data_IF_499804692331
#
_entry.id   IF_499804692331
#
_cell.length_a   1.000
_cell.length_b   1.000
_cell.length_c   1.000
_cell.angle_alpha   90.00
_cell.angle_beta   90.00
_cell.angle_gamma   90.00
#
_symmetry.space_group_name_H-M   'P 1'
#
loop_
_entity.id
_entity.type
_entity.pdbx_description
1 polymer ?
#
# COMPACT_ATOMS: atom_id res chain seq x y z
N UNK A 1 10.67 -19.41 -31.20
CA UNK A 1 9.47 -19.21 -30.86
C UNK A 1 8.49 -20.54 -31.46
N UNK A 2 7.19 -20.87 -30.63
CA UNK A 2 6.33 -21.57 -31.19
C UNK A 2 5.28 -21.03 -32.03
N UNK A 3 5.09 -21.29 -33.29
CA UNK A 3 3.78 -21.10 -34.03
C UNK A 3 2.62 -20.71 -33.28
N UNK A 4 2.34 -19.81 -33.08
CA UNK A 4 1.16 -19.07 -32.84
C UNK A 4 0.11 -19.80 -33.50
N UNK A 5 -1.04 -20.59 -33.41
CA UNK A 5 -2.07 -20.72 -33.72
C UNK A 5 -3.43 -20.16 -33.51
N UNK A 6 -3.47 -19.72 -32.36
CA UNK A 6 -4.67 -18.88 -31.81
C UNK A 6 -4.22 -17.62 -31.26
N UNK A 7 -5.13 -17.08 -30.56
CA UNK A 7 -4.88 -15.26 -29.95
C UNK A 7 -4.59 -16.16 -28.70
N UNK A 8 -3.03 -15.05 -28.21
CA UNK A 8 -2.16 -15.58 -27.37
C UNK A 8 -1.84 -14.09 -26.12
N UNK A 9 -1.89 -14.03 -25.31
CA UNK A 9 -1.34 -12.91 -24.25
C UNK A 9 -0.10 -13.79 -23.65
N UNK A 10 0.90 -12.65 -24.07
CA UNK A 10 2.58 -12.70 -23.74
C UNK A 10 3.22 -11.97 -22.92
N UNK A 11 3.09 -12.30 -21.78
CA UNK A 11 3.96 -11.58 -20.44
C UNK A 11 5.53 -11.60 -20.38
N UNK A 12 6.26 -10.87 -20.99
CA UNK A 12 7.42 -10.69 -20.58
C UNK A 12 8.16 -10.01 -19.77
N UNK A 13 8.80 -11.20 -18.33
CA UNK A 13 9.16 -10.69 -17.38
C UNK A 13 10.78 -10.40 -17.48
N UNK A 14 11.51 -10.00 -18.66
CA UNK A 14 12.84 -9.33 -18.65
C UNK A 14 12.29 -7.95 -19.32
N UNK A 15 11.05 -7.66 -19.60
CA UNK A 15 10.53 -6.12 -19.18
C UNK A 15 10.16 -5.62 -18.14
N UNK A 16 9.49 -6.64 -17.59
CA UNK A 16 9.23 -6.19 -15.89
C UNK A 16 10.51 -6.14 -15.01
N UNK A 17 11.28 -6.99 -15.47
CA UNK A 17 12.88 -6.32 -14.23
C UNK A 17 13.23 -5.37 -15.17
N UNK A 18 13.26 -4.78 -16.14
CA UNK A 18 13.63 -3.78 -16.81
C UNK A 18 13.02 -2.37 -15.93
N UNK A 19 11.90 -3.02 -15.85
CA UNK A 19 11.37 -1.11 -14.97
C UNK A 19 11.16 -1.34 -14.13
N UNK A 20 11.32 -2.60 -13.00
CA UNK A 20 11.83 -2.65 -11.73
C UNK A 20 12.79 -2.41 -10.99
N UNK A 21 14.00 -2.08 -12.40
CA UNK A 21 15.66 -1.60 -12.11
C UNK A 21 15.30 -0.53 -12.27
N UNK A 22 15.00 -0.08 -13.53
CA UNK A 22 14.66 1.31 -13.70
C UNK A 22 13.65 2.21 -12.75
N UNK A 23 13.15 1.72 -11.96
CA UNK A 23 13.04 2.83 -11.00
C UNK A 23 13.04 2.47 -9.78
N UNK A 24 13.61 1.92 -9.38
CA UNK A 24 14.60 0.89 -8.11
C UNK A 24 15.90 2.45 -8.66
N UNK A 25 16.41 2.56 -9.73
CA UNK A 25 17.46 3.94 -9.89
C UNK A 25 17.04 5.06 -9.70
N UNK A 26 15.73 5.18 -9.87
CA UNK A 26 15.33 6.65 -9.41
C UNK A 26 14.76 7.02 -7.91
N UNK A 27 15.35 6.11 -7.31
CA UNK A 27 14.78 5.97 -5.54
C UNK A 27 15.99 6.24 -5.11
N UNK A 28 15.91 6.81 -3.43
CA UNK A 28 16.80 5.92 -2.70
C UNK A 28 17.12 4.85 -2.27
N UNK A 29 18.61 4.60 -2.14
CA UNK A 29 18.54 2.97 -2.23
C UNK A 29 18.08 2.48 -0.36
N UNK A 30 17.57 3.47 -0.04
CA UNK A 30 16.97 3.04 1.64
C UNK A 30 15.41 2.96 1.36
N UNK A 31 14.79 3.81 -0.05
CA UNK A 31 13.51 3.44 0.00
C UNK A 31 13.05 2.01 -0.20
N UNK A 32 11.91 1.84 0.56
CA UNK A 32 11.16 0.67 -0.64
C UNK A 32 10.39 0.55 -1.52
N UNK A 33 10.18 -0.62 -2.07
CA UNK A 33 9.34 -1.09 -3.40
C UNK A 33 7.98 -1.76 -3.19
N UNK A 34 6.98 -0.76 -3.08
CA UNK A 34 6.02 -1.92 -3.36
C UNK A 34 5.31 -2.31 -4.25
N UNK A 35 5.54 -3.61 -5.12
CA UNK A 35 5.09 -3.94 -5.97
C UNK A 35 3.09 -4.18 -5.90
N UNK A 36 2.74 -2.81 -6.90
CA UNK A 36 1.33 -3.19 -6.49
C UNK A 36 0.41 -4.58 -8.20
N UNK A 37 0.17 -5.65 -7.67
CA UNK A 37 -0.36 -6.38 -8.44
C UNK A 37 -2.00 -6.65 -8.65
N UNK A 38 -2.89 -5.81 -7.84
CA UNK A 38 -4.08 -5.61 -8.37
C UNK A 38 -4.60 -6.15 -9.40
N UNK A 39 -6.01 -6.55 -9.60
CA UNK A 39 -6.54 -6.47 -11.03
C UNK A 39 -5.68 -7.99 -11.92
N UNK A 40 -5.21 -8.99 -11.16
CA UNK A 40 -4.59 -9.98 -11.93
C UNK A 40 -3.19 -9.45 -12.58
N UNK A 41 -2.67 -8.74 -11.85
CA UNK A 41 -1.14 -7.50 -11.96
C UNK A 41 -1.49 -7.22 -13.16
N UNK A 42 -2.90 -6.19 -13.87
CA UNK A 42 -3.03 -5.34 -14.47
C UNK A 42 -3.74 -5.71 -15.67
N UNK A 43 -4.41 -7.31 -15.56
CA UNK A 43 -4.91 -7.82 -16.71
C UNK A 43 -3.67 -8.88 -17.07
N UNK A 44 -2.64 -9.04 -16.69
CA UNK A 44 -1.60 -10.19 -17.01
C UNK A 44 -1.55 -11.19 -15.55
N UNK A 45 -0.76 -12.11 -15.35
CA UNK A 45 -0.84 -13.12 -14.39
C UNK A 45 -0.30 -12.31 -12.77
N UNK A 46 -0.97 -12.44 -11.99
CA UNK A 46 -0.60 -11.72 -10.82
C UNK A 46 0.26 -12.62 -9.73
N UNK A 47 0.23 -13.85 -9.76
CA UNK A 47 1.34 -15.02 -9.16
C UNK A 47 2.39 -14.83 -9.97
N UNK A 48 2.53 -15.24 -11.32
CA UNK A 48 3.82 -14.84 -12.17
C UNK A 48 4.52 -13.35 -11.64
N UNK A 49 3.57 -12.52 -11.77
CA UNK A 49 4.38 -10.86 -11.21
C UNK A 49 4.70 -10.80 -10.09
N UNK A 50 3.94 -11.33 -9.18
CA UNK A 50 4.47 -11.68 -7.42
C UNK A 50 5.83 -11.89 -7.35
N UNK A 51 5.73 -13.23 -8.02
CA UNK A 51 6.90 -14.21 -7.81
C UNK A 51 7.99 -13.22 -8.17
N UNK A 52 7.62 -12.60 -9.77
CA UNK A 52 8.86 -11.95 -10.07
C UNK A 52 9.64 -11.05 -9.52
N UNK A 53 8.40 -10.45 -8.81
CA UNK A 53 8.61 -8.76 -7.99
C UNK A 53 9.52 -9.30 -6.89
N UNK A 54 9.02 -10.98 -6.14
CA UNK A 54 9.53 -10.95 -4.54
C UNK A 54 11.04 -11.51 -5.35
N UNK A 55 11.40 -12.16 -6.02
CA UNK A 55 12.85 -12.67 -6.69
C UNK A 55 13.36 -11.19 -7.04
N UNK A 56 13.20 -10.13 -7.68
CA UNK A 56 13.94 -9.10 -7.58
C UNK A 56 14.31 -8.67 -6.85
N UNK A 57 13.58 -8.52 -5.20
CA UNK A 57 14.17 -7.74 -4.00
C UNK A 57 12.82 -6.49 -3.64
N UNK A 58 11.77 -6.94 -4.65
CA UNK A 58 10.20 -5.94 -4.17
C UNK A 58 10.19 -6.34 -2.39
N UNK A 59 10.03 -4.96 -1.40
CA UNK A 59 10.19 -4.77 0.05
C UNK A 59 8.12 -5.48 0.08
N UNK A 60 7.34 -5.43 -0.76
CA UNK A 60 5.68 -5.28 -0.21
C UNK A 60 5.35 -5.34 -1.80
N UNK A 61 4.41 -5.95 -1.57
CA UNK A 61 3.27 -5.97 -2.36
C UNK A 61 1.86 -5.59 -2.25
N UNK A 62 1.17 -5.13 -3.43
CA UNK A 62 -0.59 -4.61 -2.97
C UNK A 62 -1.58 -5.15 -3.81
N UNK A 63 -2.69 -5.60 -3.28
CA UNK A 63 -3.29 -5.77 -3.73
C UNK A 63 -4.76 -4.90 -3.83
N UNK A 64 -5.69 -5.33 -4.61
CA UNK A 64 -7.27 -4.75 -3.96
C UNK A 64 -8.32 -5.01 -3.20
N UNK A 65 -8.29 -6.14 -2.95
CA UNK A 65 -9.25 -6.80 -2.12
C UNK A 65 -8.90 -8.44 -1.44
N UNK A 66 -8.92 -8.37 -0.50
CA UNK A 66 -8.40 -9.88 0.20
C UNK A 66 -8.01 -11.12 -0.91
N UNK A 67 -9.37 -11.53 -1.27
CA UNK A 67 -9.34 -12.60 -2.32
C UNK A 67 -8.03 -12.75 -3.31
N UNK A 68 -7.32 -11.63 -3.71
CA UNK A 68 -6.41 -11.44 -4.66
C UNK A 68 -4.67 -11.46 -3.82
N UNK A 69 -4.81 -11.05 -2.52
CA UNK A 69 -4.16 -11.71 -1.25
C UNK A 69 -3.95 -12.75 -1.21
N UNK A 70 -5.32 -14.04 -0.95
CA UNK A 70 -5.45 -15.17 -0.96
C UNK A 70 -4.46 -16.05 -1.65
N UNK A 71 -4.79 -15.42 -2.59
CA UNK A 71 -4.57 -16.49 -4.24
C UNK A 71 -2.86 -16.58 -4.11
N UNK A 72 -2.43 -14.92 -3.60
CA UNK A 72 -0.68 -15.11 -3.70
C UNK A 72 -0.15 -15.82 -2.74
N UNK A 73 -0.96 -15.86 -0.95
CA UNK A 73 -0.34 -17.05 -0.43
C UNK A 73 -0.40 -17.92 -0.52
N UNK A 74 -1.62 -18.76 -0.97
CA UNK A 74 -1.65 -20.05 -1.58
C UNK A 74 -0.44 -20.04 -2.76
N UNK A 75 -0.36 -19.77 -3.76
CA UNK A 75 0.72 -19.36 -4.58
C UNK A 75 2.10 -19.47 -4.02
N UNK A 76 2.43 -19.26 -2.45
CA UNK A 76 3.80 -19.00 -1.92
C UNK A 76 4.26 -18.01 -1.59
N UNK A 77 4.07 -17.18 -2.32
CA UNK A 77 4.13 -15.66 -1.96
C UNK A 77 4.68 -15.54 -0.10
N UNK A 78 5.98 -14.64 0.27
CA UNK A 78 6.17 -14.84 1.61
C UNK A 78 6.42 -13.15 1.79
N UNK A 79 6.72 -12.38 0.90
CA UNK A 79 6.42 -10.73 1.08
C UNK A 79 5.56 -10.26 1.89
N UNK A 80 5.06 -9.15 2.80
CA UNK A 80 4.14 -8.41 3.29
C UNK A 80 2.96 -8.22 2.33
N UNK A 81 1.74 -8.07 2.22
CA UNK A 81 0.70 -8.06 1.03
C UNK A 81 -0.09 -6.80 1.94
N UNK A 82 -0.45 -5.86 1.16
CA UNK A 82 -1.33 -4.69 1.89
C UNK A 82 -2.55 -4.98 0.69
N UNK A 83 -3.71 -5.13 1.52
CA UNK A 83 -5.11 -5.40 0.59
C UNK A 83 -5.29 -3.49 1.10
N UNK A 84 -5.43 -2.98 -0.05
CA UNK A 84 -6.03 -1.55 -0.76
C UNK A 84 -7.60 -1.10 0.10
N UNK A 85 -8.36 -2.20 -0.39
CA UNK A 85 -9.79 -2.32 0.00
C UNK A 85 -10.06 -3.21 0.72
N UNK A 86 -9.61 -3.66 2.18
CA UNK A 86 -10.06 -4.12 3.26
C UNK A 86 -11.58 -3.76 3.29
N UNK A 87 -12.57 -4.57 3.37
CA UNK A 87 -13.88 -4.49 3.78
C UNK A 87 -14.34 -5.58 5.21
N UNK A 88 -14.82 -5.55 6.11
CA UNK A 88 -15.16 -6.21 7.16
C UNK A 88 -15.78 -7.53 7.26
N UNK A 89 -16.56 -7.60 6.30
CA UNK A 89 -16.54 -9.25 5.53
C UNK A 89 -15.49 -10.29 5.32
N UNK A 90 -14.06 -9.42 5.42
CA UNK A 90 -12.92 -9.92 4.67
C UNK A 90 -12.04 -10.18 6.11
N UNK A 91 -11.96 -9.32 6.86
CA UNK A 91 -11.15 -9.73 7.63
C UNK A 91 -10.77 -10.61 8.76
N UNK A 92 -11.66 -11.52 8.88
CA UNK A 92 -11.36 -13.40 9.06
C UNK A 92 -10.52 -13.59 8.39
N UNK A 93 -10.71 -13.63 6.62
CA UNK A 93 -9.64 -14.04 6.27
C UNK A 93 -7.98 -13.66 5.98
N UNK A 94 -8.53 -11.97 6.29
CA UNK A 94 -6.97 -11.40 6.00
C UNK A 94 -6.13 -11.57 7.23
N UNK A 95 -6.78 -11.42 8.20
CA UNK A 95 -5.98 -12.54 9.82
C UNK A 95 -5.49 -13.97 9.48
N UNK A 96 -6.02 -14.62 8.94
CA UNK A 96 -5.84 -15.91 8.63
C UNK A 96 -4.77 -16.23 7.75
N UNK A 97 -4.70 -15.50 6.59
CA UNK A 97 -3.71 -15.03 5.49
C UNK A 97 -2.84 -14.33 5.91
N UNK A 98 -2.16 -13.82 6.69
CA UNK A 98 -1.62 -12.65 7.22
C UNK A 98 -1.49 -11.60 6.28
N UNK A 99 -2.18 -10.96 6.00
CA UNK A 99 -2.53 -10.02 4.66
C UNK A 99 -2.85 -8.70 5.70
N UNK A 100 -2.28 -7.86 5.34
CA UNK A 100 -2.23 -5.89 5.91
C UNK A 100 -3.55 -4.81 5.52
N UNK A 101 -4.31 -5.28 6.26
CA UNK A 101 -5.36 -4.15 5.78
C UNK A 101 -5.17 -2.53 6.00
N UNK A 102 -5.62 -2.13 4.23
CA UNK A 102 -5.56 -0.75 4.72
C UNK A 102 -7.06 -0.28 4.94
N UNK A 103 -6.90 0.93 6.32
CA UNK A 103 -7.90 1.03 6.84
C UNK A 103 -8.13 2.86 6.65
N UNK A 104 -9.23 3.17 6.42
CA UNK A 104 -9.55 4.47 5.47
C UNK A 104 -10.29 5.17 6.35
N UNK A 105 -11.10 4.56 7.22
CA UNK A 105 -13.00 4.96 7.69
C UNK A 105 -12.65 4.61 9.06
N UNK A 106 -13.62 5.38 10.01
CA UNK A 106 -14.00 4.96 11.74
C UNK A 106 -14.71 3.73 11.64
N UNK A 107 -15.65 3.64 10.78
CA UNK A 107 -15.65 2.33 10.71
C UNK A 107 -15.15 0.85 10.61
N UNK A 108 -14.16 1.59 9.56
CA UNK A 108 -13.07 -0.20 9.23
C UNK A 108 -12.02 -0.38 10.46
N UNK A 109 -11.73 0.26 11.20
CA UNK A 109 -11.09 1.00 12.07
C UNK A 109 -11.52 -0.07 13.43
N UNK A 110 -12.93 0.24 13.34
CA UNK A 110 -13.35 -0.38 14.86
C UNK A 110 -14.09 -1.39 14.20
N UNK A 111 -14.21 -1.71 13.39
CA UNK A 111 -14.29 -3.22 13.05
C UNK A 111 -12.84 -3.74 13.17
N UNK A 112 -12.39 -3.77 12.63
CA UNK A 112 -11.23 -4.40 12.46
C UNK A 112 -10.65 -4.88 13.67
N UNK A 113 -10.35 -3.65 14.26
CA UNK A 113 -10.15 -3.29 16.21
C UNK A 113 -10.81 -4.69 16.68
N UNK A 114 -11.87 -4.72 16.49
CA UNK A 114 -12.69 -5.89 17.04
C UNK A 114 -12.43 -7.17 16.88
N UNK A 115 -12.38 -7.49 15.39
CA UNK A 115 -12.07 -8.31 14.89
C UNK A 115 -10.16 -8.96 15.13
N UNK A 116 -9.70 -8.05 15.25
CA UNK A 116 -8.25 -8.36 15.67
C UNK A 116 -8.39 -9.12 16.79
N UNK A 117 -9.02 -8.22 18.03
CA UNK A 117 -9.11 -8.58 19.85
C UNK A 117 -9.76 -9.56 19.64
N UNK A 118 -10.96 -10.09 19.47
CA UNK A 118 -11.69 -11.97 19.14
C UNK A 118 -10.56 -12.63 18.40
N UNK A 119 -10.21 -12.37 17.96
CA UNK A 119 -8.93 -13.36 17.39
C UNK A 119 -7.84 -13.21 18.21
N UNK A 120 -8.11 -12.60 18.76
CA UNK A 120 -6.32 -12.60 20.32
C UNK A 120 -5.38 -12.49 19.55
N UNK A 121 -5.58 -11.29 18.28
CA UNK A 121 -4.31 -10.71 17.92
C UNK A 121 -3.21 -9.66 18.99
N UNK A 122 -2.51 -9.58 18.48
CA UNK A 122 -1.53 -8.64 19.13
C UNK A 122 -0.59 -7.78 18.06
N UNK A 123 -0.76 -6.49 18.17
CA UNK A 123 0.21 -5.51 17.00
C UNK A 123 -0.13 -6.37 16.05
N UNK A 124 -1.15 -6.22 15.64
CA UNK A 124 -1.31 -6.71 13.94
C UNK A 124 -1.13 -5.48 12.98
N UNK A 125 -0.34 -5.66 12.21
CA UNK A 125 0.07 -4.97 11.04
C UNK A 125 -0.98 -4.17 10.14
N UNK A 126 -1.31 -2.73 10.38
CA UNK A 126 -2.34 -1.96 9.71
C UNK A 126 -1.67 -0.77 8.96
N UNK A 127 -2.40 -0.79 8.25
CA UNK A 127 -2.26 0.83 7.23
C UNK A 127 -3.34 1.75 7.59
N UNK A 128 -2.79 3.04 7.74
CA UNK A 128 -4.00 3.92 7.42
C UNK A 128 -3.81 4.77 6.15
N UNK A 129 -4.20 5.33 5.66
CA UNK A 129 -5.06 5.83 4.62
C UNK A 129 -4.97 7.15 4.84
N UNK A 130 -4.51 8.35 4.42
CA UNK A 130 -5.35 9.59 4.92
C UNK A 130 -5.53 10.24 3.27
N UNK A 131 -6.64 11.37 3.24
CA UNK A 131 -6.74 11.67 1.90
C UNK A 131 -6.82 12.81 1.72
N UNK A 132 -5.52 13.30 1.17
CA UNK A 132 -4.51 14.32 0.66
C UNK A 132 -5.25 15.59 -0.23
N UNK A 133 -6.09 14.93 -1.30
CA UNK A 133 -6.69 15.48 -2.50
C UNK A 133 -7.43 14.56 -3.40
N UNK A 134 -7.38 13.35 -3.36
CA UNK A 134 -7.43 12.53 -4.39
C UNK A 134 -8.99 12.39 -3.87
N UNK A 135 -9.80 12.23 -2.78
CA UNK A 135 -10.98 12.42 -2.80
C UNK A 135 -11.90 11.19 -2.85
N UNK A 136 -11.00 10.12 -2.95
CA UNK A 136 -11.43 8.57 -3.00
C UNK A 136 -11.92 7.94 -1.66
N UNK A 137 -10.84 7.84 -0.64
CA UNK A 137 -11.06 7.04 0.56
C UNK A 137 -9.65 7.82 1.65
N UNK A 138 -10.24 7.51 2.47
CA UNK A 138 -9.24 7.76 3.54
C UNK A 138 -9.82 8.92 4.34
N UNK A 139 -8.99 8.86 6.16
CA UNK A 139 -9.06 9.66 7.40
C UNK A 139 -8.90 11.26 6.50
N UNK A 140 -9.61 12.72 6.87
CA UNK A 140 -9.53 13.74 6.96
C UNK A 140 -8.18 13.99 7.61
N UNK A 141 -7.35 15.32 7.22
CA UNK A 141 -6.57 16.06 8.19
C UNK A 141 -6.65 16.16 9.89
N UNK A 142 -8.20 16.66 9.64
CA UNK A 142 -8.72 16.80 11.20
C UNK A 142 -9.24 15.53 11.98
N UNK A 143 -9.01 14.24 11.01
CA UNK A 143 -9.45 12.93 11.72
C UNK A 143 -8.31 12.09 12.71
N UNK A 144 -6.92 12.98 12.76
CA UNK A 144 -5.22 12.47 13.18
C UNK A 144 -5.63 12.23 14.46
N UNK A 145 -6.14 13.21 15.28
CA UNK A 145 -6.26 13.09 16.91
C UNK A 145 -6.87 11.81 17.03
N UNK A 146 -8.53 12.04 16.60
CA UNK A 146 -9.57 10.60 17.08
C UNK A 146 -9.37 9.80 16.67
N UNK A 147 -8.70 9.25 15.78
CA UNK A 147 -7.26 8.15 14.81
C UNK A 147 -6.83 7.12 16.17
N UNK A 148 -5.55 8.45 16.35
CA UNK A 148 -4.38 8.62 16.95
C UNK A 148 -5.06 7.88 18.84
N UNK A 149 -6.41 8.30 19.01
CA UNK A 149 -6.81 8.22 20.26
C UNK A 149 -7.96 6.95 20.52
N UNK A 150 -8.31 6.18 19.07
CA UNK A 150 -8.58 5.27 19.39
C UNK A 150 -7.75 3.42 19.12
N UNK A 151 -6.50 4.07 18.55
CA UNK A 151 -5.62 3.46 18.37
C UNK A 151 -4.69 3.45 20.07
N UNK A 152 -4.71 4.09 20.73
CA UNK A 152 -4.12 4.23 22.39
C UNK A 152 -4.95 3.50 23.40
N UNK A 153 -6.32 3.27 22.51
CA UNK A 153 -7.27 2.17 23.52
C UNK A 153 -7.07 0.48 23.30
N UNK A 154 -6.34 0.45 22.60
CA UNK A 154 -6.08 -1.01 21.97
C UNK A 154 -4.50 -1.80 21.72
N UNK A 155 -4.43 -2.92 22.13
CA UNK A 155 -2.60 -3.61 21.68
C UNK A 155 -3.24 -4.21 20.46
N UNK A 156 -4.60 -4.68 20.04
CA UNK A 156 -4.52 -5.44 19.13
C UNK A 156 -3.85 -5.11 17.80
N UNK A 157 -4.13 -4.30 17.55
CA UNK A 157 -3.40 -3.58 16.24
C UNK A 157 -1.97 -3.07 16.05
N UNK A 158 -1.08 -2.57 15.33
CA UNK A 158 -0.14 -1.88 15.53
C UNK A 158 -0.06 -0.95 14.04
N UNK A 159 0.04 0.24 13.72
CA UNK A 159 0.11 1.12 12.88
C UNK A 159 1.62 0.93 12.00
N UNK A 160 1.72 0.17 10.99
CA UNK A 160 2.54 -0.71 10.22
C UNK A 160 3.13 0.85 9.65
N UNK A 161 2.24 1.36 9.04
CA UNK A 161 2.54 2.56 7.52
C UNK A 161 1.39 3.31 7.93
N UNK A 162 1.30 4.41 7.41
CA UNK A 162 0.86 6.03 7.49
C UNK A 162 1.00 6.39 5.54
N UNK A 163 -0.20 6.38 4.66
CA UNK A 163 0.18 6.51 3.42
C UNK A 163 -1.11 7.37 2.60
N UNK A 164 -0.60 8.03 1.62
CA UNK A 164 -1.56 8.79 1.12
C UNK A 164 -1.49 8.43 -0.76
N UNK A 165 -2.29 9.16 -1.67
CA UNK A 165 -2.09 8.80 -2.96
C UNK A 165 -1.82 10.10 -3.86
N UNK A 166 -1.04 10.35 -4.39
CA UNK A 166 -1.14 11.62 -5.73
C UNK A 166 -2.14 11.15 -6.47
N UNK A 167 -2.83 12.30 -6.63
CA UNK A 167 -3.78 12.60 -7.73
C UNK A 167 -3.34 13.01 -9.06
N UNK A 168 -2.79 13.88 -9.38
CA UNK A 168 -2.03 14.67 -10.54
C UNK A 168 -0.51 14.43 -10.54
N UNK A 169 -0.02 13.36 -10.30
CA UNK A 169 1.66 13.54 -10.18
C UNK A 169 2.43 13.38 -11.95
N UNK A 170 1.59 13.31 -12.36
CA UNK A 170 2.10 13.49 -14.12
C UNK A 170 1.24 15.01 -15.03
N UNK A 171 0.77 15.61 -14.08
CA UNK A 171 0.52 16.92 -15.19
C UNK A 171 1.58 18.32 -14.20
N UNK A 172 1.96 18.72 -15.18
CA UNK A 172 3.12 19.76 -14.64
C UNK A 172 2.08 21.07 -13.93
N UNK A 173 1.03 21.23 -14.76
CA UNK A 173 -0.40 22.35 -14.72
C UNK A 173 -0.44 22.44 -13.09
N UNK A 174 -0.65 21.15 -12.40
CA UNK A 174 -1.17 20.55 -11.30
C UNK A 174 -0.29 20.60 -10.05
N UNK A 175 1.27 21.09 -10.72
CA UNK A 175 2.25 20.47 -9.62
C UNK A 175 1.91 21.69 -8.36
N UNK A 176 1.21 22.31 -7.98
CA UNK A 176 1.07 23.34 -7.21
C UNK A 176 0.23 23.09 -6.35
N UNK A 177 -1.35 22.02 -6.69
CA UNK A 177 -1.92 21.52 -5.75
C UNK A 177 -1.38 20.17 -5.45
N UNK A 178 -0.22 19.62 -6.42
CA UNK A 178 0.52 18.04 -5.58
C UNK A 178 1.56 18.77 -4.38
N UNK A 179 1.92 19.63 -4.60
CA UNK A 179 2.76 20.11 -3.52
C UNK A 179 2.02 20.20 -2.01
N UNK A 180 0.75 21.12 -2.61
CA UNK A 180 -0.08 21.09 -1.47
C UNK A 180 -0.52 19.51 -0.77
N UNK A 181 -0.49 18.72 -1.81
CA UNK A 181 -1.10 17.15 -1.54
C UNK A 181 -0.06 16.91 -0.33
N UNK A 182 1.77 16.95 -0.82
CA UNK A 182 2.59 16.02 0.00
C UNK A 182 2.87 17.29 1.54
N UNK A 183 2.57 18.71 1.29
CA UNK A 183 3.01 19.08 2.84
C UNK A 183 1.55 18.65 3.41
N UNK A 184 0.28 18.64 3.19
CA UNK A 184 -0.39 18.24 3.98
C UNK A 184 -0.60 16.63 4.18
N UNK A 185 0.36 15.94 3.74
CA UNK A 185 1.13 14.41 3.86
C UNK A 185 1.97 14.66 5.20
N UNK A 186 2.85 15.42 4.77
CA UNK A 186 4.01 15.62 6.59
C UNK A 186 3.00 15.75 7.14
N UNK A 187 2.31 16.71 7.38
CA UNK A 187 1.33 17.66 8.76
C UNK A 187 1.30 16.28 9.17
N UNK A 188 0.49 15.54 8.72
CA UNK A 188 -0.43 14.09 9.33
C UNK A 188 0.65 13.51 9.63
N UNK A 189 1.43 12.62 8.45
CA UNK A 189 2.53 11.82 9.51
C UNK A 189 3.35 12.35 10.77
N UNK A 190 3.89 13.58 11.03
CA UNK A 190 4.44 14.09 11.92
C UNK A 190 3.79 14.24 12.85
N UNK A 191 2.08 14.30 12.97
CA UNK A 191 1.36 14.24 14.04
C UNK A 191 0.84 13.35 14.69
N UNK A 192 0.84 12.33 13.91
CA UNK A 192 0.58 11.00 13.94
C UNK A 192 1.65 10.45 14.79
N UNK A 193 2.94 10.22 14.22
CA UNK A 193 4.13 9.93 14.78
C UNK A 193 4.26 10.68 16.23
N UNK A 194 4.08 12.15 16.67
CA UNK A 194 4.37 12.10 17.89
C UNK A 194 2.74 11.86 18.75
N UNK A 195 2.03 11.51 18.49
CA UNK A 195 0.65 11.33 19.13
C UNK A 195 0.89 9.41 19.75
N UNK A 196 0.93 9.03 18.38
CA UNK A 196 1.30 7.61 18.56
C UNK A 196 3.04 7.32 19.46
N UNK A 197 3.72 8.15 19.84
CA UNK A 197 4.89 8.09 19.85
C UNK A 197 6.08 7.02 19.39
N UNK A 198 5.70 6.73 18.47
CA UNK A 198 7.08 5.54 17.81
C UNK A 198 7.02 6.03 16.27
N UNK A 199 7.83 5.89 15.15
CA UNK A 199 7.60 5.92 13.62
C UNK A 199 7.23 4.84 12.76
N UNK A 200 7.02 4.92 12.02
CA UNK A 200 6.37 3.86 11.01
C UNK A 200 6.34 4.51 9.82
N UNK A 201 6.19 3.27 8.49
CA UNK A 201 6.65 3.17 7.01
C UNK A 201 5.85 4.74 6.73
N UNK A 202 6.45 5.85 5.89
CA UNK A 202 5.85 6.62 5.10
C UNK A 202 5.82 6.02 3.31
N UNK A 203 4.59 6.55 2.92
CA UNK A 203 4.59 6.16 1.10
C UNK A 203 3.49 6.78 1.01
N UNK A 204 4.25 7.89 -0.24
CA UNK A 204 2.76 8.89 -1.15
C UNK A 204 2.46 8.17 -2.74
N UNK A 205 3.68 8.26 -3.13
CA UNK A 205 4.18 8.18 -4.51
C UNK A 205 3.60 6.67 -4.97
N UNK A 206 2.75 7.03 -6.40
CA UNK A 206 2.62 6.34 -7.23
C UNK A 206 3.51 5.99 -8.55
N UNK A 207 4.12 5.48 -9.38
CA UNK A 207 4.53 5.88 -10.72
C UNK A 207 5.49 7.01 -11.40
N UNK A 208 4.05 7.43 -11.15
CA UNK A 208 4.50 9.05 -11.82
C UNK A 208 5.39 10.11 -11.07
N UNK A 209 4.88 10.13 -9.20
CA UNK A 209 5.20 10.20 -8.14
C UNK A 209 6.67 9.85 -7.99
N UNK A 210 6.95 8.83 -8.38
CA UNK A 210 8.45 8.33 -8.30
C UNK A 210 9.33 9.10 -9.04
N UNK A 211 9.33 9.85 -10.39
CA UNK A 211 9.69 10.34 -11.32
C UNK A 211 9.62 11.68 -11.52
N UNK A 212 9.02 11.91 -10.82
CA UNK A 212 8.63 13.71 -10.90
C UNK A 212 9.06 14.31 -9.16
N UNK A 213 8.34 13.80 -8.31
CA UNK A 213 9.00 14.59 -7.04
C UNK A 213 9.65 13.05 -6.03
N UNK A 214 10.82 13.26 -6.26
CA UNK A 214 11.74 12.73 -4.98
C UNK A 214 11.87 13.20 -3.86
N UNK A 215 11.27 14.14 -3.42
CA UNK A 215 10.85 14.20 -1.92
C UNK A 215 9.78 14.00 -1.85
N UNK A 216 8.62 13.12 -2.40
CA UNK A 216 8.23 12.76 -1.75
C UNK A 216 8.07 11.28 -1.63
N UNK A 217 9.59 10.79 -2.02
CA UNK A 217 9.10 9.05 -1.76
C UNK A 217 8.94 8.57 -0.43
N UNK A 218 9.65 9.39 0.58
CA UNK A 218 9.45 9.05 2.14
C UNK A 218 10.19 7.29 2.27
N UNK A 219 9.92 6.39 2.84
CA UNK A 219 10.39 5.16 3.71
C UNK A 219 9.72 4.07 2.28
N UNK A 220 8.87 4.80 1.82
CA UNK A 220 8.05 3.55 0.45
C UNK A 220 7.45 4.10 -0.66
N UNK A 221 7.57 3.49 -2.23
CA UNK A 221 7.17 4.00 -3.21
C UNK A 221 5.92 2.74 -3.64
N UNK A 222 4.88 3.21 -3.98
CA UNK A 222 4.07 1.84 -5.15
C UNK A 222 3.80 2.28 -6.29
#
# INVERSE_FOLDING_TARGET
MPKIKETTLEIDLKALRHNFEYLKSRMSPKTKFLGVVKAFAYGSDSVLVAKKLETLGADYLAVAYAQEGIVLREAGIRLPILVLHALPVSFNEIIDRCLEPNIYSFHTLKEFIKTASEKGQKEYPIHLKFNTGLNRLGFNTSDVETVAALLSETTSVKVKSVFSHMAASEDPIEKPFTLKQIDRYKTIVGQMERLLGYAFIKHMCNTSGILNYPEAHFDMVR
#
